data_IF_702622906954
#
_entry.id   IF_702622906954
#
_cell.length_a   1.000
_cell.length_b   1.000
_cell.length_c   1.000
_cell.angle_alpha   90.00
_cell.angle_beta   90.00
_cell.angle_gamma   90.00
#
_symmetry.space_group_name_H-M   'P 1'
#
loop_
_entity.id
_entity.type
_entity.pdbx_description
1 polymer ?
#
# COMPACT_ATOMS: atom_id res chain seq x y z
N UNK A 1 14.46 -31.93 -18.48
CA UNK A 1 13.88 -30.48 -19.44
C UNK A 1 13.81 -29.34 -18.99
N UNK A 2 13.95 -28.31 -19.34
CA UNK A 2 14.12 -26.98 -18.76
C UNK A 2 13.05 -26.08 -19.41
N UNK A 3 12.23 -25.22 -18.74
CA UNK A 3 11.57 -24.31 -18.94
C UNK A 3 11.43 -22.98 -18.92
N UNK A 4 11.18 -22.68 -19.93
CA UNK A 4 11.65 -20.92 -20.30
C UNK A 4 11.48 -20.21 -19.01
N UNK A 5 12.42 -19.44 -18.76
CA UNK A 5 11.63 -18.50 -17.48
C UNK A 5 10.97 -17.52 -18.13
N UNK A 6 10.82 -16.98 -19.26
CA UNK A 6 10.04 -15.79 -19.56
C UNK A 6 8.21 -16.49 -19.41
N UNK A 7 8.26 -17.32 -19.65
CA UNK A 7 6.97 -18.47 -19.16
C UNK A 7 6.37 -17.78 -18.23
N UNK A 8 7.46 -17.76 -17.58
CA UNK A 8 6.56 -18.33 -15.92
C UNK A 8 6.46 -16.96 -14.48
N UNK A 9 7.54 -15.44 -15.67
CA UNK A 9 7.63 -14.37 -14.97
C UNK A 9 6.44 -14.13 -14.18
N UNK A 10 5.89 -13.63 -15.39
CA UNK A 10 4.50 -13.56 -15.34
C UNK A 10 3.15 -13.56 -14.29
N UNK A 11 3.85 -15.29 -13.50
CA UNK A 11 3.02 -15.95 -12.83
C UNK A 11 3.57 -15.85 -11.44
N UNK A 12 4.65 -15.63 -11.63
CA UNK A 12 5.33 -15.44 -10.15
C UNK A 12 4.19 -14.73 -9.20
N UNK A 13 4.82 -15.37 -7.55
CA UNK A 13 4.05 -14.20 -6.63
C UNK A 13 5.07 -13.42 -6.34
N UNK A 14 4.39 -12.02 -5.82
CA UNK A 14 5.31 -11.18 -5.38
C UNK A 14 5.88 -11.44 -4.60
N UNK A 15 7.36 -10.98 -3.79
CA UNK A 15 7.98 -11.39 -2.64
C UNK A 15 7.90 -10.59 -1.65
N UNK A 16 7.02 -11.20 -0.53
CA UNK A 16 6.27 -10.71 0.78
C UNK A 16 7.48 -9.84 1.28
N UNK A 17 8.85 -9.73 1.41
CA UNK A 17 9.65 -9.13 2.06
C UNK A 17 9.51 -7.63 1.55
N UNK A 18 9.84 -7.43 0.22
CA UNK A 18 9.30 -6.77 -1.03
C UNK A 18 8.23 -5.72 -0.79
N UNK A 19 6.97 -6.22 -0.14
CA UNK A 19 5.87 -5.64 -0.44
C UNK A 19 5.40 -5.30 1.04
N UNK A 20 6.09 -6.05 2.17
CA UNK A 20 6.28 -5.54 3.25
C UNK A 20 7.09 -4.19 3.37
N UNK A 21 7.78 -4.07 2.77
CA UNK A 21 9.02 -2.87 2.85
C UNK A 21 8.47 -1.64 2.58
N UNK A 22 7.80 -1.93 1.14
CA UNK A 22 7.21 -0.98 0.30
C UNK A 22 6.16 -0.22 1.22
N UNK A 23 5.27 -1.14 1.32
CA UNK A 23 3.85 -0.68 2.30
C UNK A 23 4.52 -0.15 3.39
N UNK A 24 5.27 -0.56 4.08
CA UNK A 24 5.73 0.24 5.08
C UNK A 24 5.97 1.45 5.15
N UNK A 25 7.04 1.58 4.49
CA UNK A 25 7.76 3.40 3.73
C UNK A 25 6.66 3.60 3.60
N UNK A 26 5.91 3.23 2.43
CA UNK A 26 4.43 4.12 2.07
C UNK A 26 3.69 4.65 3.21
N UNK A 27 3.29 3.61 4.53
CA UNK A 27 1.73 4.13 5.32
C UNK A 27 2.96 5.50 6.36
N UNK A 28 4.10 5.02 6.27
CA UNK A 28 5.09 5.68 7.47
C UNK A 28 5.27 7.20 7.17
N UNK A 29 5.36 6.95 5.43
CA UNK A 29 5.14 8.41 5.13
C UNK A 29 3.89 9.17 4.95
N UNK A 30 2.75 8.83 5.17
CA UNK A 30 1.67 9.05 5.46
C UNK A 30 1.52 9.23 6.81
N UNK A 31 1.81 8.63 7.53
CA UNK A 31 2.26 9.29 8.96
C UNK A 31 2.90 10.21 9.21
N UNK A 32 3.93 10.47 9.04
CA UNK A 32 4.88 11.81 8.66
C UNK A 32 4.48 13.20 8.55
N UNK A 33 3.73 12.69 7.61
CA UNK A 33 2.69 14.09 5.84
C UNK A 33 4.00 13.95 5.36
N UNK A 34 4.96 12.84 5.06
CA UNK A 34 5.70 13.26 3.42
C UNK A 34 4.93 12.22 2.36
N UNK A 35 3.43 13.63 1.88
CA UNK A 35 2.91 13.67 1.06
C UNK A 35 3.37 13.36 -0.35
N UNK A 36 4.60 13.94 -0.77
CA UNK A 36 5.29 13.21 -1.87
C UNK A 36 6.17 11.81 -1.91
N UNK A 37 6.30 11.84 -1.21
CA UNK A 37 7.01 10.35 -0.98
C UNK A 37 5.96 8.98 -1.00
N UNK A 38 4.75 9.51 -0.18
CA UNK A 38 3.51 8.31 0.00
C UNK A 38 3.13 8.46 -1.41
N UNK A 39 2.94 9.54 -2.65
CA UNK A 39 2.22 9.16 -3.70
C UNK A 39 3.35 8.27 -4.49
N UNK A 40 4.58 8.28 -4.21
CA UNK A 40 5.37 7.55 -5.23
C UNK A 40 5.15 5.90 -4.99
N UNK A 41 4.57 5.46 -4.42
CA UNK A 41 4.00 4.13 -4.08
C UNK A 41 2.51 4.05 -4.53
N UNK A 42 2.10 4.88 -5.14
CA UNK A 42 0.61 4.41 -5.72
C UNK A 42 0.76 4.63 -7.43
N UNK A 43 0.25 3.80 -7.91
CA UNK A 43 -0.01 3.19 -9.27
C UNK A 43 -1.62 3.66 -9.78
N UNK A 44 -1.45 4.98 -10.65
CA UNK A 44 -2.66 5.68 -11.11
C UNK A 44 -2.23 6.75 -12.31
N UNK A 45 -3.56 6.71 -12.68
CA UNK A 45 -3.04 7.84 -13.49
C UNK A 45 -3.42 9.98 -13.53
N UNK A 46 -4.23 9.80 -11.92
CA UNK A 46 -4.33 10.52 -11.34
C UNK A 46 -3.60 11.33 -10.09
N UNK A 47 -2.43 11.36 -10.36
CA UNK A 47 -1.21 11.52 -9.08
C UNK A 47 -2.00 12.34 -8.32
N UNK A 48 -2.45 13.73 -8.85
CA UNK A 48 -3.05 15.24 -8.35
C UNK A 48 -4.09 14.87 -7.23
N UNK A 49 -5.16 14.20 -7.49
CA UNK A 49 -5.96 13.41 -6.92
C UNK A 49 -5.72 12.74 -5.37
N UNK A 50 -4.82 11.73 -5.86
CA UNK A 50 -3.93 10.68 -4.98
C UNK A 50 -3.17 11.59 -3.82
N UNK A 51 -2.73 12.61 -4.17
CA UNK A 51 -2.05 13.48 -3.45
C UNK A 51 -2.84 14.07 -2.48
N UNK A 52 -3.71 14.90 -2.96
CA UNK A 52 -4.44 15.67 -2.21
C UNK A 52 -5.33 14.99 -1.12
N UNK A 53 -5.61 13.28 -1.49
CA UNK A 53 -6.50 12.86 -0.80
C UNK A 53 -5.72 12.40 0.26
N UNK A 54 -3.80 12.01 0.01
CA UNK A 54 -3.40 11.89 1.60
C UNK A 54 -3.03 13.20 2.15
N UNK A 55 -2.89 14.14 1.62
CA UNK A 55 -2.69 15.28 2.35
C UNK A 55 -3.58 15.49 3.26
N UNK A 56 -5.07 15.16 3.32
CA UNK A 56 -6.44 15.51 4.14
C UNK A 56 -5.83 13.90 4.98
N UNK A 57 -5.65 12.91 4.86
CA UNK A 57 -5.57 11.65 5.37
C UNK A 57 -4.15 11.98 6.21
N UNK A 58 -3.32 12.36 5.89
CA UNK A 58 -1.68 12.67 6.99
C UNK A 58 -2.30 13.84 7.80
N UNK A 59 -3.39 15.00 7.55
CA UNK A 59 -3.64 15.60 9.06
C UNK A 59 -4.25 15.11 10.04
N UNK A 60 -5.23 13.88 9.74
CA UNK A 60 -5.45 13.01 10.75
C UNK A 60 -4.77 11.84 11.67
N UNK A 61 -3.86 11.52 11.00
CA UNK A 61 -3.28 10.18 11.14
C UNK A 61 -2.23 10.24 12.11
N UNK A 62 -2.19 9.67 13.44
CA UNK A 62 -1.09 10.10 14.49
C UNK A 62 -0.31 9.02 14.56
N UNK A 63 -0.41 7.57 14.14
CA UNK A 63 0.03 6.71 14.14
C UNK A 63 -0.17 5.63 12.64
N UNK A 64 0.71 4.80 12.28
CA UNK A 64 -0.06 3.76 11.14
C UNK A 64 0.99 2.65 11.31
N UNK A 65 0.51 1.64 10.62
CA UNK A 65 1.46 0.37 11.17
C UNK A 65 1.48 -0.79 9.69
N UNK A 66 1.84 -1.43 9.32
CA UNK A 66 1.27 -2.80 8.65
C UNK A 66 1.23 -3.53 9.29
N UNK A 67 -0.39 -4.40 9.18
CA UNK A 67 -0.86 -5.37 10.03
C UNK A 67 -1.02 -6.62 9.37
N UNK A 68 -0.84 -6.57 8.39
CA UNK A 68 -0.82 -8.13 7.92
C UNK A 68 -0.40 -7.90 6.27
N UNK A 69 -0.07 -8.79 5.52
CA UNK A 69 0.29 -9.32 4.73
C UNK A 69 0.17 -10.52 3.72
N UNK A 70 -0.74 -10.33 2.48
CA UNK A 70 -0.72 -11.96 2.56
C UNK A 70 -0.67 -11.51 0.76
N UNK A 71 0.07 -12.71 0.58
CA UNK A 71 0.43 -13.01 -1.28
C UNK A 71 -0.41 -13.45 -1.83
N UNK A 72 -0.98 -13.11 -3.00
CA UNK A 72 -2.32 -13.87 -3.53
C UNK A 72 -1.44 -13.88 -5.61
N UNK A 73 -0.42 -14.39 -6.06
CA UNK A 73 0.19 -14.43 -6.71
C UNK A 73 0.71 -13.40 -7.00
N UNK A 74 0.17 -12.49 -8.26
CA UNK A 74 0.99 -11.54 -8.72
C UNK A 74 0.23 -10.21 -8.06
N UNK A 75 -0.43 -10.55 -7.04
CA UNK A 75 -0.88 -9.23 -6.37
C UNK A 75 -0.55 -9.67 -4.98
N UNK A 76 -0.70 -8.63 -3.86
CA UNK A 76 -0.67 -9.20 -2.23
C UNK A 76 -1.87 -7.71 -1.69
N UNK A 77 -2.34 -8.37 -0.76
CA UNK A 77 -3.41 -7.79 0.15
C UNK A 77 -2.73 -7.57 1.92
N UNK A 78 -2.01 -6.22 1.30
CA UNK A 78 -1.88 -5.28 2.43
C UNK A 78 -3.29 -4.68 3.54
N UNK A 79 -2.94 -4.91 4.73
CA UNK A 79 -4.16 -4.39 5.72
C UNK A 79 -3.14 -3.66 6.91
N UNK A 80 -3.45 -2.72 6.56
CA UNK A 80 -3.16 -1.52 7.68
C UNK A 80 -3.73 -0.75 9.05
N UNK A 81 -3.28 -0.69 9.80
CA UNK A 81 -3.31 -0.54 10.94
C UNK A 81 -3.49 1.56 11.36
N UNK A 82 -4.32 2.31 11.48
CA UNK A 82 -4.30 3.56 11.53
C UNK A 82 -5.07 4.32 12.36
N UNK A 83 -4.31 4.66 13.38
CA UNK A 83 -4.85 5.61 14.27
C UNK A 83 -5.19 7.09 14.20
N UNK A 84 -5.84 7.57 14.17
CA UNK A 84 -5.94 9.40 13.72
C UNK A 84 -6.70 9.89 15.13
N UNK A 85 -6.72 11.24 14.60
CA UNK A 85 -7.52 12.21 15.87
C UNK A 85 -8.74 12.52 15.86
N UNK A 86 -9.32 12.16 14.16
CA UNK A 86 -10.35 12.53 13.61
C UNK A 86 -11.45 11.96 14.85
N UNK A 87 -12.60 12.79 14.85
CA UNK A 87 -13.85 12.10 15.88
C UNK A 87 -14.72 11.12 15.57
N UNK A 88 -14.94 9.99 16.16
CA UNK A 88 -15.77 8.96 15.72
C UNK A 88 -14.67 8.00 15.37
N UNK A 89 -13.74 8.14 14.95
CA UNK A 89 -12.65 6.88 13.74
C UNK A 89 -11.51 7.10 14.40
N UNK A 90 -11.20 6.75 15.92
CA UNK A 90 -9.81 6.81 16.60
C UNK A 90 -8.95 5.87 16.00
N UNK A 91 -9.42 4.58 15.53
CA UNK A 91 -9.14 3.60 14.92
C UNK A 91 -9.78 3.03 13.30
N UNK A 92 -8.85 3.14 12.29
CA UNK A 92 -9.16 2.68 10.85
C UNK A 92 -8.20 1.28 10.75
N UNK A 93 -8.95 0.45 9.93
CA UNK A 93 -8.33 -0.56 9.33
C UNK A 93 -8.60 -0.35 7.33
N UNK A 94 -7.04 -0.37 6.95
CA UNK A 94 -7.25 -0.09 5.58
C UNK A 94 -6.70 -1.53 4.81
N UNK A 95 -7.62 -2.28 3.62
CA UNK A 95 -7.30 -2.82 2.84
C UNK A 95 -7.18 -2.49 1.67
N UNK A 96 -5.91 -3.13 1.21
CA UNK A 96 -4.85 -2.14 0.11
C UNK A 96 -4.46 -3.41 -0.45
N UNK A 97 -4.44 -3.23 -2.26
CA UNK A 97 -4.39 -4.40 -3.28
C UNK A 97 -2.89 -3.27 -3.88
N UNK A 98 -1.94 -4.57 -4.15
CA UNK A 98 -0.46 -4.09 -4.39
C UNK A 98 -0.52 -5.13 -5.42
N UNK A 99 0.20 -4.55 -6.55
CA UNK A 99 1.28 -5.49 -7.58
C UNK A 99 2.30 -4.47 -7.83
N UNK A 100 3.09 -5.88 -8.29
CA UNK A 100 4.33 -5.74 -9.01
C UNK A 100 4.77 -5.00 -10.20
N UNK A 101 5.30 -4.17 -10.24
CA UNK A 101 5.74 -3.18 -11.62
C UNK A 101 7.41 -3.03 -11.92
N UNK A 102 7.83 -3.57 -12.91
CA UNK A 102 8.59 -3.92 -13.13
C UNK A 102 10.16 -4.19 -12.27
N UNK A 103 9.51 -4.54 -11.11
CA UNK A 103 10.39 -5.20 -9.96
C UNK A 103 9.79 -4.02 -8.34
N UNK A 104 8.78 -3.25 -8.77
CA UNK A 104 8.62 -2.19 -7.72
C UNK A 104 7.16 -2.67 -7.25
N UNK A 105 6.94 -2.86 -6.06
CA UNK A 105 5.35 -2.99 -5.69
C UNK A 105 4.58 -1.86 -5.66
N UNK A 106 3.41 -1.33 -5.72
CA UNK A 106 2.86 -0.07 -5.91
C UNK A 106 1.30 -0.29 -5.95
N UNK A 107 0.51 0.12 -4.88
CA UNK A 107 -0.43 0.17 -4.61
C UNK A 107 -1.68 0.37 -5.53
N UNK A 108 -2.84 -0.23 -5.76
CA UNK A 108 -3.51 -0.15 -7.00
C UNK A 108 -4.77 0.34 -6.24
N UNK A 109 -5.13 -0.24 -5.23
CA UNK A 109 -6.31 0.24 -4.79
C UNK A 109 -6.37 0.54 -3.46
N UNK A 110 -7.56 0.75 -2.67
CA UNK A 110 -7.62 0.57 -1.21
C UNK A 110 -9.08 1.05 -0.32
N UNK A 111 -9.36 0.77 0.67
CA UNK A 111 -10.55 0.68 0.94
C UNK A 111 -10.48 0.35 2.62
N UNK A 112 -11.20 1.46 3.64
CA UNK A 112 -11.56 1.17 4.76
C UNK A 112 -12.41 -0.03 5.13
N UNK A 113 -12.33 -0.81 6.04
CA UNK A 113 -12.33 -2.24 6.38
C UNK A 113 -13.32 -1.72 7.48
N UNK A 114 -14.92 -1.91 6.89
CA UNK A 114 -15.86 -1.66 8.11
C UNK A 114 -15.31 -2.53 10.13
N UNK A 115 -15.71 -1.69 10.65
CA UNK A 115 -15.58 -2.64 11.87
C UNK A 115 -16.75 -2.52 12.53
#
# INVERSE_FOLDING_TARGET
MKRSPGLWEPLRSMDERAVRRAADAHIQAVASGDVDEAVEYIFGEDVGKARANLARVAEVVTRAEVEDVSIKGPEAIVQFRVETSAPGHPLVRLETVWADHAGRPLLHAGHAIEQ
#
